data_IF_406051410999
#
_entry.id   IF_406051410999
#
_cell.length_a   1.000
_cell.length_b   1.000
_cell.length_c   1.000
_cell.angle_alpha   90.00
_cell.angle_beta   90.00
_cell.angle_gamma   90.00
#
_symmetry.space_group_name_H-M   'P 1'
#
loop_
_entity.id
_entity.type
_entity.pdbx_description
1 polymer ?
#
# COMPACT_ATOMS: atom_id res chain seq x y z
N UNK A 1 -97.31 35.41 16.39
CA UNK A 1 -97.32 35.87 18.03
C UNK A 1 -97.19 34.57 18.32
N UNK A 2 -96.07 35.17 19.53
CA UNK A 2 -95.27 34.56 20.52
C UNK A 2 -95.87 32.71 21.26
N UNK A 3 -94.35 32.52 21.11
CA UNK A 3 -93.71 31.22 22.08
C UNK A 3 -94.33 31.34 23.34
N UNK A 4 -95.00 30.78 24.53
CA UNK A 4 -93.32 30.37 25.40
C UNK A 4 -93.56 28.88 26.36
N UNK A 5 -92.89 28.54 26.40
CA UNK A 5 -92.38 27.79 27.86
C UNK A 5 -92.58 26.17 28.03
N UNK A 6 -91.56 25.86 28.25
CA UNK A 6 -91.53 24.45 29.27
C UNK A 6 -91.67 24.27 30.74
N UNK A 7 -91.24 23.54 31.27
CA UNK A 7 -90.27 22.37 31.02
C UNK A 7 -90.84 20.97 31.74
N UNK A 8 -89.41 19.84 31.98
CA UNK A 8 -89.94 19.12 33.19
C UNK A 8 -88.68 17.71 33.23
N UNK A 9 -88.12 18.05 33.70
CA UNK A 9 -86.67 16.73 33.61
C UNK A 9 -86.94 15.37 34.11
N UNK A 10 -86.79 13.93 33.66
CA UNK A 10 -86.40 12.73 34.71
C UNK A 10 -85.04 12.04 33.94
N UNK A 11 -84.18 11.89 34.63
CA UNK A 11 -82.96 11.42 34.69
C UNK A 11 -82.84 9.78 33.63
N UNK A 12 -82.06 9.28 33.65
CA UNK A 12 -81.26 8.40 33.40
C UNK A 12 -79.77 8.48 33.36
N UNK A 13 -79.32 7.67 33.81
CA UNK A 13 -77.71 7.52 34.03
C UNK A 13 -77.04 6.75 33.08
N UNK A 14 -75.93 7.48 32.24
CA UNK A 14 -74.74 6.72 32.11
C UNK A 14 -73.63 6.92 31.81
N UNK A 15 -72.45 6.36 32.61
CA UNK A 15 -71.03 7.10 32.94
C UNK A 15 -70.61 6.34 31.90
N UNK A 16 -69.75 7.38 31.57
CA UNK A 16 -68.57 7.08 30.37
C UNK A 16 -67.84 8.46 30.10
N UNK A 17 -66.95 8.16 30.70
CA UNK A 17 -65.86 9.44 30.73
C UNK A 17 -65.27 10.36 29.22
N UNK A 18 -65.27 11.61 29.55
CA UNK A 18 -64.65 12.48 29.22
C UNK A 18 -63.83 12.35 27.61
N UNK A 19 -64.27 13.18 26.69
CA UNK A 19 -63.11 14.57 26.14
C UNK A 19 -61.87 14.59 25.89
N UNK A 20 -61.35 15.20 24.29
CA UNK A 20 -60.74 15.66 24.60
C UNK A 20 -60.24 15.43 22.82
N UNK A 21 -60.56 16.11 21.86
CA UNK A 21 -59.85 15.87 20.58
C UNK A 21 -59.13 17.39 20.70
N UNK A 22 -57.61 17.21 20.33
CA UNK A 22 -56.92 18.67 19.40
C UNK A 22 -55.87 17.72 18.94
N UNK A 23 -55.55 17.91 18.24
CA UNK A 23 -54.74 17.59 17.23
C UNK A 23 -53.32 18.49 17.55
N UNK A 24 -52.53 17.95 18.23
CA UNK A 24 -51.05 19.17 18.78
C UNK A 24 -50.21 18.74 17.16
N UNK A 25 -50.01 19.57 16.46
CA UNK A 25 -48.99 19.57 15.83
C UNK A 25 -47.70 19.71 16.36
N UNK A 26 -46.64 18.54 16.69
CA UNK A 26 -45.46 18.43 17.12
C UNK A 26 -44.45 19.46 16.22
N UNK A 27 -43.99 20.72 16.35
CA UNK A 27 -43.04 21.11 16.11
C UNK A 27 -41.79 20.71 16.61
N UNK A 28 -41.00 19.97 16.02
CA UNK A 28 -39.51 19.63 15.91
C UNK A 28 -39.25 20.58 15.74
N UNK A 29 -38.41 21.05 17.02
CA UNK A 29 -37.62 22.32 17.65
C UNK A 29 -36.34 21.82 16.12
N UNK A 30 -35.73 22.46 15.44
CA UNK A 30 -33.65 22.33 14.70
C UNK A 30 -33.57 22.77 15.57
N UNK A 31 -33.36 23.71 16.65
CA UNK A 31 -32.12 24.63 17.31
C UNK A 31 -31.87 23.78 18.51
N UNK A 32 -32.42 23.15 19.32
CA UNK A 32 -32.22 22.04 20.19
C UNK A 32 -31.10 20.72 19.99
N UNK A 33 -30.97 20.64 18.55
CA UNK A 33 -30.08 19.33 18.09
C UNK A 33 -29.17 19.30 17.76
N UNK A 34 -28.84 20.82 17.73
CA UNK A 34 -27.57 21.72 17.04
C UNK A 34 -26.13 20.98 18.91
N UNK A 35 -26.54 21.93 19.73
CA UNK A 35 -25.37 21.64 21.06
C UNK A 35 -25.76 20.17 21.18
N UNK A 36 -26.84 19.45 20.73
CA UNK A 36 -26.10 17.79 21.58
C UNK A 36 -25.10 17.34 20.08
N UNK A 37 -25.16 17.97 18.52
CA UNK A 37 -24.42 17.32 17.92
C UNK A 37 -22.76 17.91 17.78
N UNK A 38 -22.51 18.83 18.45
CA UNK A 38 -21.05 19.46 18.43
C UNK A 38 -20.20 18.92 19.88
N UNK A 39 -21.20 18.10 20.84
CA UNK A 39 -20.30 17.32 21.72
C UNK A 39 -20.31 16.37 21.25
N UNK A 40 -20.35 15.52 19.76
CA UNK A 40 -19.97 14.49 19.51
C UNK A 40 -19.04 14.43 18.36
N UNK A 41 -18.61 15.45 18.15
CA UNK A 41 -17.34 15.90 17.35
C UNK A 41 -16.08 15.96 18.01
N UNK A 42 -15.93 15.79 19.28
CA UNK A 42 -14.41 15.45 19.90
C UNK A 42 -14.32 14.04 19.49
N UNK A 43 -14.57 13.69 18.67
CA UNK A 43 -13.74 12.33 18.48
C UNK A 43 -12.44 12.11 18.33
N UNK A 44 -11.97 12.73 19.87
CA UNK A 44 -10.00 12.47 19.82
C UNK A 44 -9.36 11.79 19.15
N UNK A 45 -8.46 12.44 18.37
CA UNK A 45 -7.61 11.98 17.19
C UNK A 45 -6.68 11.23 17.99
N UNK A 46 -7.71 10.04 18.07
CA UNK A 46 -6.93 8.61 19.01
C UNK A 46 -5.82 8.28 18.33
N UNK A 47 -4.63 8.49 17.83
CA UNK A 47 -3.60 7.71 17.56
C UNK A 47 -3.64 6.53 17.52
N UNK A 48 -3.52 5.38 16.37
CA UNK A 48 -3.55 3.69 17.07
C UNK A 48 -2.41 3.62 18.10
N UNK A 49 -2.58 4.02 19.31
CA UNK A 49 -1.63 3.78 20.27
C UNK A 49 -1.29 2.66 20.42
N UNK A 50 -1.91 1.04 19.97
CA UNK A 50 -2.03 -0.18 19.63
C UNK A 50 -0.81 -0.22 18.74
N UNK A 51 -1.04 0.28 17.75
CA UNK A 51 -0.13 -0.10 16.63
C UNK A 51 1.31 0.36 16.70
N UNK A 52 1.76 1.49 17.66
CA UNK A 52 2.82 2.27 17.72
C UNK A 52 4.45 1.34 18.01
N UNK A 53 4.16 0.21 19.45
CA UNK A 53 5.22 -0.47 19.75
C UNK A 53 5.17 -1.23 18.47
N UNK A 54 4.65 -2.10 17.98
CA UNK A 54 4.84 -2.77 16.86
C UNK A 54 5.11 -2.21 15.62
N UNK A 55 5.02 -0.68 15.32
CA UNK A 55 6.17 -0.03 14.08
C UNK A 55 7.35 0.58 14.91
N UNK A 56 7.45 0.87 15.93
CA UNK A 56 9.00 0.46 16.42
C UNK A 56 9.90 -0.69 16.34
N UNK A 57 9.18 -1.36 16.76
CA UNK A 57 9.66 -2.38 16.70
C UNK A 57 10.39 -3.38 15.39
N UNK A 58 9.08 -2.89 14.41
CA UNK A 58 9.20 -3.38 12.78
C UNK A 58 10.36 -2.41 12.31
N UNK A 59 10.88 -1.18 12.72
CA UNK A 59 11.75 -0.85 12.67
C UNK A 59 13.10 -0.78 12.52
N UNK A 60 12.78 -0.85 14.24
CA UNK A 60 14.41 -1.55 14.65
C UNK A 60 15.10 -2.55 14.36
N UNK A 61 14.40 -3.77 13.94
CA UNK A 61 14.09 -5.07 13.25
C UNK A 61 14.81 -4.52 11.85
N UNK A 62 13.79 -3.85 10.52
CA UNK A 62 14.09 -4.01 9.78
C UNK A 62 15.77 -2.90 9.45
N UNK A 63 16.06 -2.00 10.25
CA UNK A 63 17.09 -1.03 10.30
C UNK A 63 18.44 -2.14 10.70
N UNK A 64 17.86 -2.32 11.69
CA UNK A 64 19.00 -3.54 12.02
C UNK A 64 19.62 -4.70 10.91
N UNK A 65 18.68 -4.95 10.39
CA UNK A 65 19.29 -6.40 9.21
C UNK A 65 19.49 -5.31 7.99
N UNK A 66 19.07 -4.43 7.59
CA UNK A 66 19.84 -3.25 6.53
C UNK A 66 21.22 -2.88 7.21
N UNK A 67 21.36 -2.68 8.18
CA UNK A 67 22.82 -1.64 8.64
C UNK A 67 23.39 -3.17 8.71
N UNK A 68 22.87 -4.19 8.95
CA UNK A 68 23.92 -5.73 8.77
C UNK A 68 24.06 -5.95 7.59
N UNK A 69 23.64 -5.77 6.46
CA UNK A 69 23.83 -6.00 5.47
C UNK A 69 24.25 -5.03 4.40
N UNK A 70 24.43 -3.66 4.55
CA UNK A 70 24.94 -2.98 4.02
C UNK A 70 26.37 -3.21 4.95
N UNK A 71 26.62 -3.22 5.82
CA UNK A 71 28.10 -3.45 6.41
C UNK A 71 28.59 -4.83 5.72
N UNK A 72 27.78 -5.69 5.37
CA UNK A 72 28.56 -6.93 4.86
C UNK A 72 29.04 -6.80 2.99
N UNK A 73 28.02 -5.94 2.79
CA UNK A 73 28.18 -5.30 1.38
C UNK A 73 29.37 -4.49 0.89
N UNK A 74 29.59 -3.55 2.00
CA UNK A 74 30.56 -2.83 2.61
C UNK A 74 32.07 -3.70 3.29
N UNK A 75 31.85 -5.18 3.55
CA UNK A 75 32.83 -5.70 3.67
C UNK A 75 33.52 -5.40 5.24
N UNK A 76 32.85 -4.60 6.12
CA UNK A 76 33.20 -4.42 6.99
C UNK A 76 32.78 -5.41 8.45
N UNK A 77 31.57 -6.36 7.79
CA UNK A 77 31.45 -7.95 9.11
C UNK A 77 31.30 -9.19 8.59
N UNK A 78 31.23 -10.32 8.88
CA UNK A 78 30.92 -11.48 8.11
C UNK A 78 29.66 -11.88 7.42
N UNK A 79 29.51 -12.33 6.31
CA UNK A 79 28.00 -12.56 5.70
C UNK A 79 27.52 -13.59 6.59
N UNK A 80 26.42 -13.34 6.92
CA UNK A 80 25.49 -13.78 8.00
C UNK A 80 23.87 -14.05 7.43
N UNK A 81 23.93 -14.49 6.50
CA UNK A 81 22.62 -14.78 6.01
C UNK A 81 21.14 -15.18 6.68
N UNK A 82 21.66 -15.70 7.56
CA UNK A 82 20.46 -16.58 8.71
C UNK A 82 20.10 -15.55 9.62
N UNK A 83 20.95 -14.91 9.84
CA UNK A 83 20.94 -13.24 10.80
C UNK A 83 19.94 -12.06 10.06
N UNK A 84 20.55 -11.73 9.20
CA UNK A 84 19.53 -10.84 8.42
C UNK A 84 18.42 -11.34 7.90
N UNK A 85 17.57 -12.58 7.49
CA UNK A 85 16.48 -13.46 7.45
C UNK A 85 15.97 -13.59 8.89
N UNK A 86 16.08 -13.37 9.82
CA UNK A 86 15.52 -14.11 11.10
C UNK A 86 15.45 -12.38 11.55
N UNK A 87 16.28 -11.70 11.14
CA UNK A 87 15.87 -10.12 11.54
C UNK A 87 14.67 -9.51 10.77
N UNK A 88 14.58 -9.70 9.66
CA UNK A 88 13.66 -9.40 8.20
C UNK A 88 12.37 -10.33 8.44
N UNK A 89 12.06 -11.49 9.06
CA UNK A 89 11.10 -12.12 9.57
C UNK A 89 10.37 -11.96 10.75
N UNK A 90 11.45 -11.32 11.66
CA UNK A 90 10.97 -10.83 12.82
C UNK A 90 10.51 -8.99 12.43
N UNK A 91 10.97 -8.53 11.62
CA UNK A 91 10.53 -7.29 11.00
C UNK A 91 8.92 -7.18 10.24
N UNK A 92 9.00 -7.93 9.52
CA UNK A 92 7.55 -8.47 9.26
C UNK A 92 6.92 -9.14 9.73
N UNK A 93 7.13 -9.76 10.83
CA UNK A 93 5.84 -10.17 11.75
C UNK A 93 5.26 -9.17 11.94
N UNK A 94 6.21 -8.02 12.66
CA UNK A 94 5.37 -6.85 13.55
C UNK A 94 4.85 -6.00 12.57
N UNK A 95 5.67 -6.03 11.21
CA UNK A 95 4.97 -5.36 10.77
C UNK A 95 3.16 -5.88 10.24
N UNK A 96 3.53 -6.96 9.78
CA UNK A 96 1.67 -7.17 9.55
C UNK A 96 0.93 -7.25 10.90
N UNK A 97 1.36 -7.46 12.47
CA UNK A 97 0.49 -6.86 12.96
C UNK A 97 0.22 -5.51 13.38
N UNK A 98 0.97 -4.48 12.72
CA UNK A 98 0.55 -2.91 12.49
C UNK A 98 -0.78 -3.29 11.49
N UNK A 99 -0.74 -3.70 10.57
CA UNK A 99 -1.81 -3.64 9.27
C UNK A 99 -2.94 -4.39 10.01
N UNK A 100 -2.38 -5.60 11.08
CA UNK A 100 -3.97 -6.44 11.53
C UNK A 100 -4.66 -5.11 12.35
N UNK A 101 -3.62 -4.59 13.43
CA UNK A 101 -3.85 -3.48 14.22
C UNK A 101 -4.88 -2.22 13.19
N UNK A 102 -4.38 -1.47 12.38
CA UNK A 102 -5.03 -0.86 11.62
C UNK A 102 -6.34 -1.34 11.02
N UNK A 103 -6.82 -2.47 10.26
CA UNK A 103 -7.83 -3.20 9.63
C UNK A 103 -8.70 -3.23 10.79
N UNK A 104 -8.42 -3.58 11.89
CA UNK A 104 -9.29 -4.08 13.05
C UNK A 104 -10.29 -2.70 13.72
N UNK A 105 -9.24 -1.78 13.80
CA UNK A 105 -9.83 -0.41 14.37
C UNK A 105 -10.31 0.28 13.34
N UNK A 106 -10.27 0.31 12.08
CA UNK A 106 -11.06 1.07 11.16
C UNK A 106 -12.33 0.00 10.13
N UNK A 107 -11.92 -1.25 10.19
CA UNK A 107 -13.63 -1.78 9.90
C UNK A 107 -13.11 -2.39 8.54
N UNK A 108 -12.17 -1.99 8.19
CA UNK A 108 -11.75 -2.35 6.54
C UNK A 108 -10.40 -2.38 6.23
N UNK A 109 -10.83 -2.27 4.94
CA UNK A 109 -9.22 -2.03 3.51
C UNK A 109 -9.28 -0.81 3.35
N UNK A 110 -8.09 -0.24 3.66
CA UNK A 110 -8.38 1.52 3.46
C UNK A 110 -6.90 1.27 2.48
N UNK A 111 -7.38 2.42 1.45
CA UNK A 111 -6.39 2.28 0.26
C UNK A 111 -6.13 3.60 0.36
N UNK A 112 -5.92 4.64 1.31
CA UNK A 112 -5.56 5.77 1.31
C UNK A 112 -3.62 5.48 0.59
N UNK A 113 -3.15 6.59 1.16
CA UNK A 113 -1.70 7.30 0.44
C UNK A 113 -0.79 6.04 1.24
N UNK A 114 -1.13 6.47 2.62
CA UNK A 114 -0.18 5.97 3.88
C UNK A 114 -0.30 4.28 4.34
N UNK A 115 -1.56 3.80 4.25
CA UNK A 115 -2.08 2.74 4.32
C UNK A 115 -1.60 1.48 2.92
N UNK A 116 -1.66 2.24 2.02
CA UNK A 116 -0.86 1.34 0.97
C UNK A 116 0.37 1.16 0.79
N UNK A 117 1.11 2.24 1.33
CA UNK A 117 2.27 2.42 1.25
C UNK A 117 3.11 1.16 1.82
N UNK A 118 2.59 1.22 3.56
CA UNK A 118 2.69 0.04 4.30
C UNK A 118 2.52 -1.22 3.99
N UNK A 119 1.04 -1.32 3.38
CA UNK A 119 0.96 -2.94 3.09
C UNK A 119 1.49 -3.24 1.77
N UNK A 120 1.84 -2.65 0.57
CA UNK A 120 2.54 -2.56 -0.44
C UNK A 120 4.84 -2.99 0.03
N UNK A 121 4.67 -2.28 0.93
CA UNK A 121 6.52 -2.30 1.24
C UNK A 121 6.76 -3.48 2.07
N UNK A 122 5.30 -3.88 3.04
CA UNK A 122 5.30 -5.38 3.45
C UNK A 122 5.47 -6.15 2.69
N UNK A 123 4.34 -6.43 1.33
CA UNK A 123 4.30 -7.16 0.09
C UNK A 123 5.84 -7.07 -0.59
N UNK A 124 6.46 -6.35 -0.58
CA UNK A 124 7.97 -6.14 -1.16
C UNK A 124 8.67 -6.96 -0.51
N UNK A 125 8.94 -6.51 0.87
CA UNK A 125 9.74 -7.15 1.81
C UNK A 125 9.28 -9.01 2.02
N UNK A 126 8.09 -9.45 2.01
CA UNK A 126 7.28 -10.13 2.11
C UNK A 126 7.97 -11.69 0.82
N UNK A 127 7.83 -10.78 -0.31
CA UNK A 127 8.24 -11.24 -1.54
C UNK A 127 10.12 -11.55 -1.42
N UNK A 128 10.80 -10.73 -1.45
CA UNK A 128 11.92 -10.29 -1.03
C UNK A 128 12.25 -12.21 -0.20
N UNK A 129 12.30 -11.49 0.82
CA UNK A 129 11.90 -12.46 1.94
C UNK A 129 11.91 -14.24 1.04
N UNK A 130 10.93 -14.37 0.51
CA UNK A 130 10.13 -15.69 -0.01
C UNK A 130 11.54 -16.69 -1.19
N UNK A 131 11.49 -14.58 -2.44
CA UNK A 131 12.67 -15.42 -3.19
C UNK A 131 14.16 -15.69 -2.64
N UNK A 132 14.53 -14.73 -1.38
CA UNK A 132 15.62 -14.91 -0.70
C UNK A 132 16.04 -16.45 -0.57
N UNK A 133 15.03 -17.11 -0.01
CA UNK A 133 15.13 -18.56 0.17
C UNK A 133 16.02 -19.30 -1.06
N UNK A 134 15.38 -18.99 -2.15
CA UNK A 134 15.64 -19.82 -3.40
C UNK A 134 17.21 -19.14 -4.15
N UNK A 135 16.64 -18.06 -4.38
CA UNK A 135 18.09 -17.24 -4.87
C UNK A 135 18.57 -15.72 -4.01
N UNK A 136 19.76 -16.09 -4.75
CA UNK A 136 20.81 -14.79 -4.00
C UNK A 136 20.41 -13.14 -3.81
N UNK A 137 19.05 -12.77 -3.93
CA UNK A 137 18.75 -11.72 -3.49
C UNK A 137 18.80 -10.81 -2.40
N UNK A 138 19.33 -11.35 -1.20
CA UNK A 138 19.05 -10.96 0.26
C UNK A 138 20.02 -9.50 -0.43
N UNK A 139 20.88 -9.75 -0.86
CA UNK A 139 21.46 -8.04 -0.79
C UNK A 139 20.59 -7.08 -1.14
N UNK A 140 19.05 -7.16 -1.97
CA UNK A 140 18.04 -6.32 -1.39
C UNK A 140 17.47 -6.05 -0.29
N UNK A 141 17.71 -6.49 0.51
CA UNK A 141 17.63 -5.97 2.08
C UNK A 141 17.87 -4.31 1.98
N UNK A 142 19.65 -4.51 1.35
CA UNK A 142 19.76 -2.72 2.08
C UNK A 142 18.96 -1.79 1.07
N UNK A 143 18.30 -2.02 1.02
CA UNK A 143 17.34 -0.67 -0.23
C UNK A 143 16.02 -0.99 0.28
N UNK A 144 15.46 -2.46 0.53
CA UNK A 144 13.64 -2.69 0.72
C UNK A 144 13.86 -2.61 1.59
N UNK A 145 14.44 -2.99 3.24
CA UNK A 145 14.27 -2.38 4.37
C UNK A 145 14.02 -1.08 5.23
N UNK A 146 15.14 -0.42 4.77
CA UNK A 146 15.10 1.12 5.36
C UNK A 146 13.62 1.70 4.16
N UNK A 147 13.03 1.16 3.08
CA UNK A 147 11.99 1.79 2.59
C UNK A 147 11.06 1.29 3.26
N UNK A 148 10.82 0.03 3.40
CA UNK A 148 9.87 -0.47 4.60
C UNK A 148 9.75 -0.39 6.02
N UNK A 149 11.10 0.55 6.80
CA UNK A 149 10.30 1.12 8.05
C UNK A 149 10.07 2.92 7.59
N UNK A 150 10.61 3.13 6.47
CA UNK A 150 9.85 4.85 6.30
C UNK A 150 8.51 4.55 6.27
N UNK A 151 8.41 3.54 5.43
CA UNK A 151 6.45 3.46 5.39
C UNK A 151 5.81 3.50 6.49
N UNK A 152 6.12 2.53 7.76
CA UNK A 152 6.35 2.37 8.76
C UNK A 152 5.56 3.84 9.65
N UNK A 153 6.79 4.68 9.19
CA UNK A 153 6.98 6.52 9.99
C UNK A 153 5.69 7.21 9.33
N UNK A 154 5.51 6.97 7.92
CA UNK A 154 4.15 7.20 7.67
C UNK A 154 3.03 6.99 7.96
N UNK A 155 2.57 5.58 8.45
CA UNK A 155 1.52 5.18 8.82
C UNK A 155 1.08 5.38 10.73
N UNK A 156 1.92 6.59 10.99
CA UNK A 156 1.84 7.04 12.57
C UNK A 156 2.00 8.58 12.14
N UNK A 157 2.45 9.06 11.19
CA UNK A 157 2.70 10.16 11.40
C UNK A 157 1.34 10.89 10.69
N UNK A 158 0.82 10.09 9.23
CA UNK A 158 -0.85 10.43 8.48
C UNK A 158 -2.13 9.26 8.27
N UNK A 159 -2.31 8.95 9.70
CA UNK A 159 -3.73 8.26 9.87
C UNK A 159 -4.89 8.62 9.04
N UNK A 160 -4.73 8.19 7.56
CA UNK A 160 -5.90 8.48 7.01
C UNK A 160 -6.08 7.56 5.65
N UNK A 161 -7.53 7.83 5.09
CA UNK A 161 -7.65 7.06 4.04
C UNK A 161 -8.76 6.87 3.29
N UNK A 162 -9.33 5.89 3.00
CA UNK A 162 -10.67 6.23 2.05
C UNK A 162 -11.07 4.75 2.47
N UNK A 163 -12.18 4.59 2.44
CA UNK A 163 -12.49 2.83 2.48
C UNK A 163 -12.75 2.48 1.28
N UNK A 164 -12.42 0.79 0.71
CA UNK A 164 -13.19 0.40 -0.21
C UNK A 164 -14.21 -0.09 -0.15
N UNK A 165 -15.13 0.02 -0.88
CA UNK A 165 -16.37 -1.34 -0.89
C UNK A 165 -16.31 -2.81 -1.60
N UNK A 166 -16.80 -3.00 -1.58
CA UNK A 166 -16.84 -4.67 -2.39
C UNK A 166 -16.25 -4.89 -3.32
N UNK A 167 -15.41 -6.08 -2.46
CA UNK A 167 -14.48 -6.39 -3.89
C UNK A 167 -14.89 -7.54 -4.77
N UNK A 168 -14.94 -7.51 -5.97
CA UNK A 168 -15.76 -8.35 -7.10
C UNK A 168 -14.21 -9.75 -7.12
N UNK A 169 -14.83 -10.80 -7.49
CA UNK A 169 -13.24 -11.39 -7.85
C UNK A 169 -12.40 -11.07 -9.32
N UNK A 170 -12.84 -10.59 -10.30
CA UNK A 170 -12.36 -9.57 -11.40
C UNK A 170 -11.54 -8.76 -10.81
N UNK A 171 -12.05 -7.67 -9.75
CA UNK A 171 -11.10 -6.56 -9.30
C UNK A 171 -9.80 -7.27 -8.52
N UNK A 172 -10.07 -8.11 -7.75
CA UNK A 172 -9.51 -9.11 -6.90
C UNK A 172 -7.93 -9.37 -7.43
N UNK A 173 -8.49 -10.11 -8.43
CA UNK A 173 -7.74 -10.78 -9.73
C UNK A 173 -6.26 -9.56 -10.05
N UNK A 174 -7.29 -8.40 -10.50
CA UNK A 174 -6.40 -6.98 -11.33
C UNK A 174 -5.41 -6.31 -9.99
N UNK A 175 -6.13 -6.72 -8.66
CA UNK A 175 -5.31 -6.09 -7.76
C UNK A 175 -4.35 -7.01 -7.01
N UNK A 176 -4.52 -7.67 -7.07
CA UNK A 176 -3.10 -8.98 -6.35
C UNK A 176 -2.09 -9.44 -7.46
N UNK A 177 -2.47 -9.30 -9.14
CA UNK A 177 -1.47 -9.26 -10.16
C UNK A 177 -0.52 -7.77 -10.06
N UNK A 178 -1.60 -6.84 -9.91
CA UNK A 178 -0.70 -5.40 -10.03
C UNK A 178 0.23 -5.30 -8.59
N UNK A 179 -0.14 -5.61 -7.37
CA UNK A 179 1.02 -5.91 -6.75
C UNK A 179 2.05 -6.26 -6.72
N UNK A 180 1.59 -8.09 -6.88
CA UNK A 180 2.56 -8.40 -6.97
C UNK A 180 3.36 -8.51 -8.54
N UNK A 181 3.14 -7.16 -9.05
CA UNK A 181 4.35 -7.30 -10.63
C UNK A 181 5.14 -6.18 -10.06
N UNK A 182 4.15 -5.14 -8.97
CA UNK A 182 4.85 -3.88 -8.92
C UNK A 182 5.67 -4.44 -7.28
N UNK A 183 5.98 -5.49 -7.19
CA UNK A 183 6.61 -5.72 -5.60
C UNK A 183 8.16 -6.48 -6.37
N UNK A 184 7.89 -7.66 -7.10
CA UNK A 184 8.76 -8.05 -8.34
C UNK A 184 9.90 -7.15 -9.29
N UNK A 185 9.18 -5.73 -9.42
CA UNK A 185 9.63 -4.79 -10.24
C UNK A 185 10.51 -3.92 -9.40
N UNK A 186 9.75 -3.35 -7.89
CA UNK A 186 10.63 -3.11 -7.34
C UNK A 186 11.92 -3.71 -6.56
N UNK A 187 11.35 -4.99 -6.76
CA UNK A 187 12.67 -5.61 -5.74
C UNK A 187 14.37 -5.91 -7.25
N UNK A 188 13.55 -5.66 -8.52
CA UNK A 188 14.70 -5.99 -9.77
C UNK A 188 15.11 -4.39 -9.84
N UNK A 189 14.70 -3.27 -9.41
CA UNK A 189 14.89 -2.03 -9.62
C UNK A 189 16.03 -1.56 -8.49
N UNK A 190 15.79 -2.00 -7.10
CA UNK A 190 17.20 -2.58 -6.02
C UNK A 190 18.18 -3.27 -6.75
N UNK A 191 17.82 -4.23 -7.04
CA UNK A 191 18.90 -5.10 -8.10
C UNK A 191 19.39 -4.45 -9.01
N UNK A 192 19.00 -3.75 -9.34
CA UNK A 192 19.62 -3.11 -10.32
C UNK A 192 20.77 -2.30 -9.96
N UNK A 193 20.03 -1.18 -9.18
CA UNK A 193 20.77 -0.47 -8.17
C UNK A 193 22.47 -1.02 -7.89
N UNK A 194 22.07 -2.02 -7.01
CA UNK A 194 23.25 -2.84 -6.53
C UNK A 194 24.41 -3.64 -7.97
N UNK A 195 23.67 -3.74 -8.75
CA UNK A 195 24.29 -4.18 -10.07
C UNK A 195 25.32 -2.97 -10.45
N UNK A 196 24.60 -1.73 -10.77
CA UNK A 196 25.23 -0.40 -10.81
C UNK A 196 26.41 -0.12 -10.06
N UNK A 197 26.37 -0.43 -8.76
CA UNK A 197 27.38 -0.02 -7.88
C UNK A 197 28.22 -0.90 -7.96
N UNK A 198 28.42 -2.15 -8.02
CA UNK A 198 29.50 -3.36 -8.73
C UNK A 198 30.11 -3.02 -9.51
N UNK A 199 29.03 -3.09 -10.44
CA UNK A 199 29.93 -2.85 -11.54
C UNK A 199 31.27 -1.28 -11.97
N UNK A 200 30.75 -0.42 -11.20
CA UNK A 200 31.18 0.75 -10.44
C UNK A 200 32.66 0.29 -10.21
N UNK A 201 32.37 -0.04 -9.23
CA UNK A 201 33.28 -0.59 -8.42
C UNK A 201 34.33 -1.66 -8.93
N UNK A 202 33.92 -2.35 -9.97
CA UNK A 202 35.20 -3.10 -10.33
C UNK A 202 36.06 -2.22 -11.65
N UNK A 203 35.21 -1.18 -11.79
CA UNK A 203 36.13 -0.38 -13.41
C UNK A 203 37.03 0.86 -12.46
N UNK A 204 36.32 0.74 -11.43
CA UNK A 204 38.06 1.93 -10.56
C UNK A 204 39.22 1.28 -10.03
N UNK A 205 39.48 0.08 -10.33
CA UNK A 205 40.58 -0.80 -10.26
C UNK A 205 40.76 -0.92 -9.05
N UNK A 206 40.15 -1.06 -8.02
CA UNK A 206 40.20 -1.33 -6.54
C UNK A 206 40.32 -2.92 -6.38
N UNK A 207 41.33 -3.61 -6.96
CA UNK A 207 41.72 -5.12 -7.47
C UNK A 207 43.36 -5.11 -6.51
N UNK A 208 42.66 -5.50 -5.19
CA UNK A 208 43.44 -6.36 -4.57
C UNK A 208 42.59 -7.03 -3.45
N UNK A 209 41.93 -8.46 -3.94
CA UNK A 209 40.74 -9.35 -3.43
C UNK A 209 39.52 -9.17 -3.37
N UNK A 210 39.09 -8.44 -4.83
CA UNK A 210 37.67 -7.82 -4.67
C UNK A 210 36.71 -9.35 -5.29
N UNK A 211 37.71 -10.49 -5.92
CA UNK A 211 36.75 -11.31 -6.91
C UNK A 211 36.04 -12.30 -5.90
N UNK A 212 36.31 -12.89 -4.76
CA UNK A 212 36.24 -14.21 -4.14
C UNK A 212 34.68 -14.17 -3.28
N UNK A 213 33.73 -12.99 -2.89
CA UNK A 213 32.77 -12.95 -1.99
C UNK A 213 31.61 -12.29 -2.47
N UNK A 214 31.48 -11.82 -3.71
CA UNK A 214 30.53 -11.59 -4.26
C UNK A 214 29.86 -12.41 -5.25
N UNK A 215 28.47 -12.97 -5.09
CA UNK A 215 28.02 -13.61 -6.74
C UNK A 215 28.78 -12.92 -7.63
N UNK A 216 29.17 -13.85 -8.66
CA UNK A 216 30.13 -13.53 -9.82
C UNK A 216 28.26 -12.38 -10.98
N UNK A 217 28.91 -11.55 -11.33
CA UNK A 217 27.82 -10.47 -11.51
C UNK A 217 27.42 -11.43 -12.49
N UNK A 218 26.87 -12.20 -13.49
CA UNK A 218 26.40 -13.12 -14.16
C UNK A 218 25.16 -13.30 -13.53
N UNK A 219 25.18 -13.77 -12.26
CA UNK A 219 24.41 -14.79 -11.52
C UNK A 219 23.14 -13.40 -10.75
N UNK A 220 23.96 -12.33 -10.89
CA UNK A 220 23.23 -10.98 -10.42
C UNK A 220 21.89 -10.81 -11.36
N UNK A 221 23.35 -10.55 -12.93
CA UNK A 221 22.47 -10.43 -13.91
C UNK A 221 20.85 -11.10 -14.14
N UNK A 222 21.41 -12.31 -14.15
CA UNK A 222 20.43 -13.55 -14.11
C UNK A 222 19.23 -13.25 -13.43
N UNK A 223 19.14 -13.25 -11.96
CA UNK A 223 18.44 -12.82 -10.93
C UNK A 223 17.57 -11.51 -11.80
N UNK A 224 18.37 -10.45 -11.71
CA UNK A 224 17.54 -9.42 -12.13
C UNK A 224 16.68 -9.65 -13.27
N UNK A 225 16.84 -10.23 -14.37
CA UNK A 225 15.75 -10.53 -15.80
C UNK A 225 14.70 -11.92 -15.05
N UNK A 226 15.22 -12.46 -14.30
CA UNK A 226 14.30 -13.60 -13.71
C UNK A 226 13.30 -12.50 -13.15
N UNK A 227 13.26 -11.68 -12.25
CA UNK A 227 12.60 -10.83 -11.76
C UNK A 227 11.89 -10.07 -12.60
N UNK A 228 12.30 -9.73 -13.56
CA UNK A 228 11.70 -8.52 -14.48
C UNK A 228 10.82 -9.35 -15.56
N UNK A 229 11.10 -10.54 -16.13
CA UNK A 229 10.21 -11.59 -16.50
C UNK A 229 9.10 -11.93 -15.86
N UNK A 230 9.28 -12.23 -14.71
CA UNK A 230 8.23 -12.47 -13.70
C UNK A 230 6.73 -11.48 -13.48
N UNK A 231 7.75 -10.00 -12.82
CA UNK A 231 7.39 -9.03 -13.15
C UNK A 231 6.37 -8.67 -14.26
N UNK A 232 7.19 -8.79 -15.58
CA UNK A 232 6.42 -8.83 -16.86
C UNK A 232 4.89 -9.54 -17.20
N UNK A 233 4.85 -10.93 -16.42
CA UNK A 233 4.03 -11.22 -17.07
C UNK A 233 2.83 -11.33 -15.98
N UNK A 234 3.00 -10.81 -14.96
CA UNK A 234 2.13 -9.91 -13.38
C UNK A 234 1.60 -8.75 -14.06
N UNK A 235 2.45 -7.88 -14.72
CA UNK A 235 2.01 -6.58 -14.90
C UNK A 235 1.14 -7.12 -16.28
N UNK A 236 1.51 -7.89 -16.96
CA UNK A 236 0.51 -7.92 -18.28
C UNK A 236 -0.92 -8.44 -17.86
N UNK A 237 -1.02 -9.38 -16.92
CA UNK A 237 -2.06 -10.24 -16.15
C UNK A 237 -3.15 -9.15 -15.55
N UNK A 238 -1.92 -8.09 -14.84
CA UNK A 238 -2.69 -6.97 -14.12
C UNK A 238 -3.21 -6.25 -15.20
N UNK A 239 -2.54 -5.73 -16.56
CA UNK A 239 -3.52 -4.86 -17.25
C UNK A 239 -4.78 -5.56 -18.04
N UNK A 240 -4.38 -6.61 -18.74
CA UNK A 240 -5.45 -7.35 -18.88
C UNK A 240 -6.24 -7.56 -18.17
N UNK A 241 -6.64 -7.88 -16.94
CA UNK A 241 -7.65 -7.91 -15.82
C UNK A 241 -8.25 -6.32 -15.62
N UNK A 242 -7.09 -5.78 -15.67
CA UNK A 242 -7.79 -4.47 -15.52
C UNK A 242 -8.64 -3.96 -16.45
N UNK A 243 -8.34 -4.18 -17.94
CA UNK A 243 -9.22 -3.95 -19.02
C UNK A 243 -10.55 -4.72 -18.76
N UNK A 244 -10.51 -6.08 -18.54
CA UNK A 244 -11.76 -6.71 -18.24
C UNK A 244 -12.93 -6.01 -17.26
N UNK A 245 -12.18 -6.21 -16.00
CA UNK A 245 -13.16 -6.13 -14.49
C UNK A 245 -13.14 -4.65 -14.24
N UNK A 246 -12.36 -3.67 -14.70
CA UNK A 246 -12.14 -2.36 -13.91
C UNK A 246 -13.27 -1.35 -14.90
N UNK A 247 -14.41 -1.59 -14.54
CA UNK A 247 -15.48 -0.04 -15.44
C UNK A 247 -14.73 1.35 -15.30
N UNK A 248 -15.08 1.68 -16.39
CA UNK A 248 -15.02 3.04 -16.44
C UNK A 248 -12.85 3.75 -16.19
N UNK A 249 -11.79 2.92 -17.07
CA UNK A 249 -10.73 3.04 -16.87
C UNK A 249 -10.50 4.11 -17.47
N UNK A 250 -10.79 4.39 -18.32
CA UNK A 250 -10.70 5.82 -19.52
C UNK A 250 -11.12 7.18 -18.66
N UNK A 251 -12.17 6.56 -17.54
CA UNK A 251 -12.66 8.09 -16.78
C UNK A 251 -11.33 8.90 -16.45
N UNK A 252 -11.09 10.43 -16.03
CA UNK A 252 -10.45 11.14 -16.25
C UNK A 252 -9.12 10.69 -15.17
N UNK A 253 -9.37 10.00 -13.50
CA UNK A 253 -8.78 10.20 -12.88
C UNK A 253 -7.92 8.98 -13.01
N UNK A 254 -8.52 8.00 -13.78
CA UNK A 254 -7.89 6.39 -14.21
C UNK A 254 -6.57 6.42 -15.22
N UNK A 255 -7.26 6.99 -16.31
CA UNK A 255 -6.51 7.35 -17.32
C UNK A 255 -4.94 7.38 -17.54
N UNK A 256 -4.63 8.58 -16.48
CA UNK A 256 -3.34 8.90 -16.14
C UNK A 256 -2.52 7.24 -15.34
N UNK A 257 -3.13 6.63 -14.74
CA UNK A 257 -2.49 5.51 -14.14
C UNK A 257 -2.62 4.59 -15.26
N UNK A 258 -3.66 4.38 -16.08
CA UNK A 258 -3.19 3.29 -17.35
C UNK A 258 -2.21 3.90 -18.04
N UNK A 259 -1.93 4.79 -18.25
CA UNK A 259 -0.53 5.44 -19.22
C UNK A 259 0.61 4.96 -19.11
N UNK A 260 0.36 5.50 -17.57
CA UNK A 260 2.17 5.12 -17.31
C UNK A 260 2.27 3.89 -16.91
N UNK A 261 1.43 2.63 -16.55
CA UNK A 261 1.32 1.56 -16.59
C UNK A 261 1.72 0.78 -17.28
N UNK A 262 0.98 0.64 -18.84
CA UNK A 262 1.37 1.13 -20.24
C UNK A 262 2.71 1.37 -20.71
N UNK A 263 3.01 2.50 -20.39
CA UNK A 263 4.75 2.97 -20.57
C UNK A 263 5.62 1.87 -19.77
N UNK A 264 5.37 1.91 -18.19
CA UNK A 264 6.71 1.07 -18.14
C UNK A 264 6.51 -0.62 -18.69
N UNK A 265 5.20 -1.00 -19.16
CA UNK A 265 5.03 -2.16 -19.91
C UNK A 265 5.77 -2.00 -20.92
N UNK A 266 6.39 -1.25 -21.71
CA UNK A 266 6.60 -0.82 -23.26
C UNK A 266 7.91 -1.07 -22.80
N UNK A 267 8.57 -0.32 -21.61
CA UNK A 267 10.06 -0.01 -21.03
C UNK A 267 10.39 -1.40 -20.91
N UNK A 268 9.70 -2.28 -19.89
CA UNK A 268 9.94 -3.75 -19.34
C UNK A 268 10.04 -4.48 -20.72
N UNK A 269 9.13 -4.60 -21.89
CA UNK A 269 9.33 -5.64 -22.81
C UNK A 269 10.44 -5.01 -23.21
N UNK A 270 10.77 -3.68 -23.70
CA UNK A 270 11.82 -3.25 -24.86
C UNK A 270 13.32 -4.00 -24.18
N UNK A 271 13.22 -4.01 -22.43
CA UNK A 271 14.32 -4.27 -21.91
C UNK A 271 14.53 -5.85 -22.31
N UNK A 272 13.49 -6.63 -22.16
CA UNK A 272 13.51 -7.76 -22.16
C UNK A 272 13.81 -8.32 -24.00
N UNK A 273 13.31 -7.68 -24.79
CA UNK A 273 13.65 -7.85 -26.08
C UNK A 273 15.53 -7.52 -26.49
N UNK A 274 15.66 -6.12 -26.22
CA UNK A 274 16.77 -5.95 -26.00
C UNK A 274 18.06 -6.80 -25.34
N UNK A 275 17.50 -7.65 -23.98
CA UNK A 275 18.14 -8.21 -23.78
C UNK A 275 18.23 -9.83 -24.33
N UNK A 276 17.48 -10.32 -25.04
CA UNK A 276 17.70 -11.36 -25.33
C UNK A 276 18.04 -11.42 -27.50
N UNK A 277 17.64 -10.13 -27.71
CA UNK A 277 18.49 -9.83 -29.53
C UNK A 277 19.51 -8.95 -29.53
N UNK A 278 19.75 -7.70 -28.59
CA UNK A 278 20.95 -6.94 -28.72
C UNK A 278 21.97 -7.22 -27.55
N UNK A 279 21.69 -8.12 -27.05
CA UNK A 279 22.57 -8.55 -25.84
C UNK A 279 23.23 -7.52 -24.65
N UNK A 280 21.43 -6.71 -24.45
CA UNK A 280 21.82 -5.61 -23.35
C UNK A 280 22.24 -5.90 -21.85
N UNK A 281 23.17 -5.41 -21.33
CA UNK A 281 23.57 -5.52 -20.34
C UNK A 281 24.18 -4.71 -19.38
N UNK A 282 24.72 -5.09 -18.21
CA UNK A 282 24.81 -3.85 -16.88
C UNK A 282 24.47 -2.65 -17.56
N UNK A 283 25.01 -1.46 -17.42
CA UNK A 283 24.36 0.00 -17.04
C UNK A 283 23.09 0.34 -17.93
N UNK A 284 23.41 -0.54 -18.98
CA UNK A 284 21.93 -0.14 -20.11
C UNK A 284 20.93 -1.41 -19.21
N UNK A 285 20.85 -2.03 -19.31
CA UNK A 285 19.62 -2.77 -18.25
C UNK A 285 19.18 -2.40 -17.20
N UNK A 286 20.25 -1.59 -16.39
CA UNK A 286 19.94 -0.99 -14.83
C UNK A 286 19.02 0.48 -15.30
N UNK A 287 19.40 1.17 -16.61
CA UNK A 287 18.72 2.52 -16.68
C UNK A 287 17.13 2.12 -17.35
N UNK A 288 17.11 1.19 -18.62
CA UNK A 288 15.72 0.90 -18.56
C UNK A 288 14.91 0.26 -17.34
N UNK A 289 15.77 -0.58 -15.99
CA UNK A 289 14.75 -0.96 -15.02
C UNK A 289 14.49 -0.04 -14.12
N UNK A 290 15.12 0.72 -13.94
CA UNK A 290 14.94 2.24 -13.40
C UNK A 290 14.08 3.25 -14.08
N UNK A 291 14.16 3.44 -15.04
CA UNK A 291 12.59 4.36 -16.17
C UNK A 291 11.47 3.48 -15.43
N UNK A 292 11.44 2.46 -16.09
CA UNK A 292 10.09 1.40 -15.64
C UNK A 292 10.22 1.47 -14.68
N UNK A 293 10.90 1.49 -13.53
CA UNK A 293 10.11 1.19 -11.96
C UNK A 293 9.79 2.58 -11.49
N UNK A 294 10.28 3.53 -12.04
CA UNK A 294 10.02 5.22 -11.70
C UNK A 294 8.70 5.32 -12.52
N UNK A 295 8.19 4.90 -13.53
CA UNK A 295 6.81 5.29 -14.05
C UNK A 295 5.96 4.11 -13.12
N UNK A 296 6.09 3.25 -13.14
CA UNK A 296 5.44 2.22 -12.43
C UNK A 296 4.73 2.64 -10.63
N UNK A 297 6.16 3.28 -10.09
CA UNK A 297 5.77 3.93 -9.12
C UNK A 297 4.89 4.88 -8.98
N UNK A 298 4.99 6.16 -9.88
CA UNK A 298 4.22 7.08 -10.44
C UNK A 298 2.44 6.94 -10.23
N UNK A 299 2.79 5.68 -11.51
CA UNK A 299 1.38 4.78 -11.71
C UNK A 299 0.29 4.56 -10.55
N UNK A 300 1.12 4.40 -9.45
CA UNK A 300 0.97 3.84 -8.25
C UNK A 300 0.52 4.58 -7.64
N UNK A 301 1.44 5.68 -7.11
CA UNK A 301 1.11 6.52 -6.10
C UNK A 301 1.04 7.98 -6.25
N UNK A 302 1.26 8.06 -7.72
CA UNK A 302 1.29 9.55 -8.28
C UNK A 302 0.19 10.25 -8.28
N UNK A 303 -0.82 10.24 -8.53
CA UNK A 303 -2.01 10.79 -8.55
C UNK A 303 -2.63 10.96 -6.81
N UNK A 304 -2.03 9.89 -6.07
CA UNK A 304 -2.85 9.63 -4.50
C UNK A 304 -1.55 11.22 -4.03
N UNK A 305 -0.44 10.77 -4.45
CA UNK A 305 0.40 11.58 -3.58
C UNK A 305 0.39 13.40 -4.07
N UNK A 306 -0.16 13.41 -5.50
CA UNK A 306 -0.30 14.63 -5.87
C UNK A 306 -1.44 15.37 -5.18
N UNK A 307 -2.79 14.89 -5.27
CA UNK A 307 -3.76 14.60 -4.75
C UNK A 307 -3.49 15.44 -2.80
N UNK A 308 -3.23 14.37 -2.37
CA UNK A 308 -2.86 14.29 -0.89
C UNK A 308 -1.57 15.03 -0.13
N UNK A 309 -0.75 15.58 -0.73
CA UNK A 309 0.09 16.06 -1.04
C UNK A 309 0.36 17.63 -1.32
N UNK A 310 -0.30 17.50 -2.64
CA UNK A 310 0.26 18.44 -3.21
C UNK A 310 -0.40 19.86 -3.48
N UNK A 311 -2.17 18.83 -3.54
CA UNK A 311 -3.28 20.26 -2.62
C UNK A 311 -4.21 19.61 -1.73
N UNK A 312 -3.22 19.53 -0.71
CA UNK A 312 -3.83 19.55 0.86
C UNK A 312 -3.82 20.83 1.14
#
# INVERSE_FOLDING_TARGET
>A
MRQPHGPGITCEQHAGARLGATGGIRYSDPFLNFHSRDAAVDGDGQQPMQALPFALLAIAFYLGAASWQALTLLRRVPQRPKLVRGLGTLALAFHGLVIAVVIRETGGLWLGLSPSLVMVSALVTALLMLVSLAKPVLNAAVGVFPVAAMTLVTAVAWPGGEHQGHITPGIALHVISSALAFALLAIAAVQSMLLAWQNQALRHHHISGVVQTLPPLTTMERVLFELIWAGMILLTLAIASGFLFVDNLFAQHLVHKTVLSLAAWVIFAALLIGHHWLGWRGLKAVRWTLGGGVLLLLAYFGTKFAVEVIFS
#
